data_IF_936052300853
#
_entry.id   IF_936052300853
#
_cell.length_a   1.000
_cell.length_b   1.000
_cell.length_c   1.000
_cell.angle_alpha   90.00
_cell.angle_beta   90.00
_cell.angle_gamma   90.00
#
_symmetry.space_group_name_H-M   'P 1'
#
loop_
_entity.id
_entity.type
_entity.pdbx_description
1 polymer ?
#
# COMPACT_ATOMS: atom_id res chain seq x y z
N UNK A 1 -39.22 -59.01 -39.43
CA UNK A 1 -38.95 -60.13 -38.54
C UNK A 1 -37.99 -58.92 -37.64
N UNK A 2 -38.55 -58.71 -36.62
CA UNK A 2 -38.08 -57.62 -35.82
C UNK A 2 -36.57 -57.65 -35.25
N UNK A 3 -35.64 -57.35 -35.17
CA UNK A 3 -34.42 -57.26 -33.85
C UNK A 3 -34.15 -55.89 -33.27
N UNK A 4 -34.65 -56.33 -31.73
CA UNK A 4 -34.59 -55.43 -30.91
C UNK A 4 -33.44 -54.27 -30.32
N UNK A 5 -33.89 -53.40 -29.62
CA UNK A 5 -32.77 -52.48 -29.68
C UNK A 5 -31.87 -52.63 -28.42
N UNK A 6 -30.81 -52.71 -28.59
CA UNK A 6 -29.36 -53.50 -27.96
C UNK A 6 -29.57 -52.68 -26.70
N UNK A 7 -29.41 -52.98 -25.24
CA UNK A 7 -30.10 -52.40 -24.24
C UNK A 7 -28.27 -52.18 -23.60
N UNK A 8 -27.67 -51.06 -24.16
CA UNK A 8 -26.25 -50.56 -23.29
C UNK A 8 -26.68 -50.38 -22.16
N UNK A 9 -26.08 -51.71 -20.94
CA UNK A 9 -25.96 -51.53 -19.90
C UNK A 9 -25.04 -50.37 -19.71
N UNK A 10 -25.86 -48.95 -18.49
CA UNK A 10 -24.84 -48.22 -18.09
C UNK A 10 -24.08 -48.94 -16.78
N UNK A 11 -22.89 -48.70 -17.11
CA UNK A 11 -22.39 -49.53 -15.85
C UNK A 11 -22.08 -48.22 -15.42
N UNK A 12 -22.18 -48.95 -13.75
CA UNK A 12 -21.73 -47.86 -12.29
C UNK A 12 -21.25 -46.69 -12.68
N UNK A 13 -20.56 -45.88 -13.10
CA UNK A 13 -19.63 -44.98 -12.55
C UNK A 13 -18.88 -45.07 -11.38
N UNK A 14 -17.78 -46.11 -11.41
CA UNK A 14 -16.87 -46.01 -10.31
C UNK A 14 -16.19 -44.73 -9.90
N UNK A 15 -17.09 -44.46 -8.82
CA UNK A 15 -16.07 -43.84 -7.91
C UNK A 15 -14.66 -43.99 -7.50
N UNK A 16 -13.92 -43.43 -8.82
CA UNK A 16 -12.71 -42.97 -8.51
C UNK A 16 -12.27 -42.57 -7.49
N UNK A 17 -11.57 -42.28 -6.61
CA UNK A 17 -11.09 -41.85 -5.43
C UNK A 17 -10.10 -40.46 -5.88
N UNK A 18 -10.19 -39.15 -5.44
CA UNK A 18 -9.71 -38.13 -5.94
C UNK A 18 -8.11 -38.19 -6.00
N UNK A 19 -8.01 -38.57 -7.21
CA UNK A 19 -6.25 -38.28 -7.64
C UNK A 19 -5.93 -37.31 -6.76
N UNK A 20 -4.53 -37.44 -6.06
CA UNK A 20 -4.22 -36.35 -5.15
C UNK A 20 -3.14 -35.45 -6.30
N UNK A 21 -3.56 -34.70 -6.24
CA UNK A 21 -3.06 -33.23 -7.11
C UNK A 21 -1.62 -33.47 -7.47
N UNK A 22 -0.83 -34.01 -6.13
CA UNK A 22 0.81 -34.29 -6.39
C UNK A 22 0.70 -35.56 -6.55
N UNK A 23 1.19 -36.04 -7.39
CA UNK A 23 1.50 -37.57 -7.46
C UNK A 23 2.58 -37.62 -7.79
N UNK A 24 3.68 -37.23 -6.76
CA UNK A 24 5.12 -37.72 -7.26
C UNK A 24 5.71 -39.28 -6.68
N UNK A 25 5.57 -40.35 -7.32
CA UNK A 25 6.77 -41.23 -7.14
C UNK A 25 8.03 -41.12 -7.24
N UNK A 26 8.67 -41.17 -5.74
CA UNK A 26 10.35 -41.36 -5.71
C UNK A 26 10.75 -42.54 -5.61
N UNK A 27 9.64 -43.88 -5.41
CA UNK A 27 10.36 -45.25 -5.82
C UNK A 27 11.11 -45.85 -4.45
N UNK A 28 10.66 -44.66 -2.89
CA UNK A 28 11.01 -44.96 -1.85
C UNK A 28 9.33 -44.83 -0.96
N UNK A 29 8.84 -45.82 -0.72
CA UNK A 29 7.53 -46.32 -0.38
C UNK A 29 7.16 -45.01 1.37
N UNK A 30 8.39 -45.28 2.15
CA UNK A 30 8.41 -43.86 3.30
C UNK A 30 8.23 -42.92 2.92
N UNK A 31 8.72 -42.13 1.65
CA UNK A 31 8.81 -40.99 0.98
C UNK A 31 7.74 -40.64 0.88
N UNK A 32 7.03 -41.62 -0.33
CA UNK A 32 5.93 -41.72 -1.20
C UNK A 32 4.47 -41.61 -0.48
N UNK A 33 4.75 -41.90 1.04
CA UNK A 33 3.69 -41.96 2.01
C UNK A 33 3.89 -40.70 2.76
N UNK A 34 4.49 -40.19 3.05
CA UNK A 34 4.69 -38.76 3.71
C UNK A 34 4.28 -37.86 2.98
N UNK A 35 4.63 -37.76 1.53
CA UNK A 35 4.30 -36.70 0.01
C UNK A 35 2.96 -36.98 0.13
N UNK A 36 2.13 -37.92 0.09
CA UNK A 36 0.88 -38.12 0.07
C UNK A 36 0.00 -37.67 1.30
N UNK A 37 0.55 -37.96 2.70
CA UNK A 37 0.10 -37.04 3.64
C UNK A 37 -0.20 -35.89 3.40
N UNK A 38 1.12 -35.60 3.58
CA UNK A 38 0.75 -34.02 3.36
C UNK A 38 0.37 -33.08 2.11
N UNK A 39 0.05 -34.00 0.86
CA UNK A 39 -0.59 -33.60 0.08
C UNK A 39 -2.35 -33.52 0.68
N UNK A 40 -2.52 -34.65 1.56
CA UNK A 40 -4.25 -34.56 2.12
C UNK A 40 -4.44 -33.62 3.07
N UNK A 41 -3.03 -33.38 3.87
CA UNK A 41 -3.05 -32.08 4.87
C UNK A 41 -3.60 -31.04 4.00
N UNK A 42 -2.64 -30.86 2.71
CA UNK A 42 -2.90 -29.39 2.23
C UNK A 42 -4.65 -29.66 1.46
N UNK A 43 -4.91 -30.17 0.81
CA UNK A 43 -6.43 -30.15 0.33
C UNK A 43 -7.00 -29.80 1.58
N UNK A 44 -7.16 -31.00 2.92
CA UNK A 44 -8.28 -30.51 3.49
C UNK A 44 -7.73 -28.55 4.31
N UNK A 45 -7.00 -28.57 4.30
CA UNK A 45 -6.34 -27.23 4.87
C UNK A 45 -7.11 -26.23 3.69
N UNK A 46 -7.01 -26.44 2.15
CA UNK A 46 -8.00 -25.97 1.22
C UNK A 46 -8.71 -25.78 1.37
N UNK A 47 -9.52 -26.75 1.66
CA UNK A 47 -11.29 -27.26 1.69
C UNK A 47 -11.50 -26.25 2.70
N UNK A 48 -11.09 -25.64 3.84
CA UNK A 48 -11.08 -24.86 4.88
C UNK A 48 -11.99 -23.50 4.19
N UNK A 49 -13.08 -23.08 4.73
CA UNK A 49 -13.66 -21.58 3.99
C UNK A 49 -13.19 -20.82 3.95
N UNK A 50 -12.37 -20.35 4.81
CA UNK A 50 -11.76 -19.11 5.23
C UNK A 50 -10.60 -19.30 4.04
N UNK A 51 -9.51 -20.06 4.49
CA UNK A 51 -8.74 -20.66 3.25
C UNK A 51 -9.14 -20.63 1.93
N UNK A 52 -10.39 -21.42 1.76
CA UNK A 52 -10.45 -20.61 0.26
C UNK A 52 -11.14 -20.06 -0.33
N UNK A 53 -12.02 -18.62 0.95
CA UNK A 53 -12.25 -17.43 0.52
C UNK A 53 -11.11 -16.70 0.62
N UNK A 54 -9.68 -17.03 0.93
CA UNK A 54 -8.40 -16.47 0.44
C UNK A 54 -7.68 -16.94 -0.27
N UNK A 55 -7.79 -17.66 -0.88
CA UNK A 55 -7.42 -18.27 -2.12
C UNK A 55 -7.98 -17.31 -3.53
N UNK A 56 -9.41 -17.78 -3.16
CA UNK A 56 -10.15 -17.06 -4.70
C UNK A 56 -10.15 -15.27 -4.35
N UNK A 57 -9.54 -15.04 -3.36
CA UNK A 57 -9.04 -13.42 -3.28
C UNK A 57 -7.99 -12.87 -4.00
N UNK A 58 -6.65 -14.06 -3.16
CA UNK A 58 -5.72 -14.10 -4.18
C UNK A 58 -5.75 -14.32 -5.59
N UNK A 59 -6.29 -15.24 -6.13
CA UNK A 59 -6.48 -15.61 -7.85
C UNK A 59 -7.10 -14.51 -8.08
N UNK A 60 -8.18 -13.74 -7.53
CA UNK A 60 -8.88 -12.50 -7.83
C UNK A 60 -7.50 -11.12 -7.89
N UNK A 61 -6.89 -11.56 -7.13
CA UNK A 61 -5.67 -9.91 -6.78
C UNK A 61 -4.82 -10.34 -8.24
N UNK A 62 -4.58 -11.62 -8.49
CA UNK A 62 -3.49 -11.61 -9.10
C UNK A 62 -3.51 -11.35 -10.55
N UNK A 63 -5.11 -11.89 -10.85
CA UNK A 63 -6.26 -11.60 -12.41
C UNK A 63 -6.39 -10.68 -12.67
N UNK A 64 -6.45 -9.38 -11.60
CA UNK A 64 -6.22 -7.96 -11.99
C UNK A 64 -5.07 -7.05 -12.17
N UNK A 65 -4.01 -8.13 -12.21
CA UNK A 65 -2.56 -7.61 -12.19
C UNK A 65 -1.92 -6.85 -10.71
N UNK A 66 -2.92 -7.54 -9.42
CA UNK A 66 -2.68 -7.14 -8.34
C UNK A 66 -0.73 -7.04 -8.08
N UNK A 67 -0.02 -8.03 -8.45
CA UNK A 67 1.48 -8.36 -8.00
C UNK A 67 2.25 -7.21 -8.72
N UNK A 68 1.70 -6.78 -10.34
CA UNK A 68 2.40 -6.11 -11.10
C UNK A 68 2.10 -4.55 -10.67
N UNK A 69 0.90 -4.40 -9.84
CA UNK A 69 0.66 -3.13 -9.65
C UNK A 69 1.08 -2.69 -8.29
N UNK A 70 1.75 -3.93 -7.65
CA UNK A 70 2.46 -4.03 -6.37
C UNK A 70 3.57 -3.76 -6.31
N UNK A 71 4.01 -4.27 -7.67
CA UNK A 71 5.73 -4.37 -8.33
C UNK A 71 6.05 -2.87 -8.59
N UNK A 72 4.84 -1.88 -9.43
CA UNK A 72 4.83 -0.76 -10.22
C UNK A 72 5.07 0.41 -9.12
N UNK A 73 3.93 0.49 -7.77
CA UNK A 73 3.91 0.87 -7.01
C UNK A 73 5.28 1.27 -5.94
N UNK A 74 6.11 -0.35 -5.99
CA UNK A 74 6.93 -0.27 -5.15
C UNK A 74 8.72 0.48 -5.85
N UNK A 75 8.62 0.33 -7.04
CA UNK A 75 9.27 0.90 -7.66
C UNK A 75 9.35 2.87 -8.09
N UNK A 76 7.78 3.15 -8.16
CA UNK A 76 7.88 4.43 -7.91
C UNK A 76 8.00 5.13 -6.41
N UNK A 77 7.97 4.31 -5.64
CA UNK A 77 8.06 4.58 -4.12
C UNK A 77 9.85 4.70 -4.03
N UNK A 78 10.42 3.94 -4.29
CA UNK A 78 11.43 3.55 -4.20
C UNK A 78 12.14 5.17 -4.90
N UNK A 79 11.74 5.30 -6.27
CA UNK A 79 12.29 6.52 -7.36
C UNK A 79 12.13 7.76 -6.51
N UNK A 80 11.02 7.77 -5.88
CA UNK A 80 10.62 8.97 -5.07
C UNK A 80 11.05 9.28 -4.16
N UNK A 81 12.14 8.17 -3.12
CA UNK A 81 13.19 8.70 -2.61
C UNK A 81 14.17 9.13 -2.45
N UNK A 82 14.61 9.58 -3.79
CA UNK A 82 15.80 10.85 -3.87
C UNK A 82 14.93 12.13 -4.05
N UNK A 83 14.20 12.21 -4.87
CA UNK A 83 13.45 13.97 -4.60
C UNK A 83 13.02 14.26 -3.30
N UNK A 84 12.53 12.87 -2.61
CA UNK A 84 12.33 13.24 -1.18
C UNK A 84 13.13 13.67 0.25
N UNK A 85 14.40 13.70 -0.15
CA UNK A 85 15.71 13.33 0.56
C UNK A 85 15.77 14.98 0.14
N UNK A 86 16.28 15.36 -1.14
CA UNK A 86 16.41 16.31 -1.88
C UNK A 86 15.89 17.68 -1.25
N UNK A 87 14.90 17.53 -1.36
CA UNK A 87 13.39 18.21 -0.56
C UNK A 87 13.71 18.42 1.18
N UNK A 88 13.90 17.50 1.61
CA UNK A 88 14.21 17.66 3.01
C UNK A 88 15.72 18.42 3.36
N UNK A 89 16.42 17.60 2.34
CA UNK A 89 17.91 18.17 2.80
C UNK A 89 17.57 19.88 2.46
N UNK A 90 17.21 20.02 1.67
CA UNK A 90 17.31 21.73 1.27
C UNK A 90 16.09 22.01 2.72
N UNK A 91 15.16 21.75 2.97
CA UNK A 91 14.35 22.31 4.24
C UNK A 91 15.32 22.48 5.22
N UNK A 92 15.85 21.24 5.36
CA UNK A 92 17.39 21.36 6.24
C UNK A 92 17.91 22.44 6.19
N UNK A 93 19.18 22.83 5.08
CA UNK A 93 19.42 23.43 4.92
C UNK A 93 18.70 25.11 4.85
N UNK A 94 17.40 25.48 4.54
CA UNK A 94 17.06 26.54 4.98
C UNK A 94 16.86 26.68 6.23
N UNK A 95 16.25 25.62 6.99
CA UNK A 95 16.53 25.90 8.49
C UNK A 95 17.53 26.56 9.17
N UNK A 96 18.89 25.56 8.75
CA UNK A 96 20.51 25.54 9.41
C UNK A 96 20.59 27.03 8.66
N UNK A 97 20.72 27.60 8.18
CA UNK A 97 20.90 29.04 7.27
C UNK A 97 19.89 30.16 7.93
N UNK A 98 18.98 29.95 8.31
CA UNK A 98 18.23 31.09 9.60
C UNK A 98 18.48 30.96 10.81
N UNK A 99 19.13 30.00 10.84
CA UNK A 99 19.71 29.53 12.82
C UNK A 99 20.94 29.24 12.69
N UNK A 100 22.40 30.34 12.71
CA UNK A 100 23.66 29.89 12.78
C UNK A 100 23.44 29.24 14.34
N UNK A 101 23.19 29.91 15.48
CA UNK A 101 22.86 29.09 17.11
C UNK A 101 22.82 27.50 16.46
N UNK A 102 21.73 27.19 15.74
CA UNK A 102 21.29 25.92 15.71
C UNK A 102 22.68 25.27 15.43
N UNK A 103 22.83 25.45 14.02
CA UNK A 103 24.00 25.14 13.42
C UNK A 103 25.14 24.98 13.99
N UNK A 104 25.94 25.92 14.81
CA UNK A 104 26.86 25.81 15.44
C UNK A 104 26.85 24.44 16.54
N UNK A 105 25.30 24.72 17.51
CA UNK A 105 25.15 23.71 18.20
C UNK A 105 25.05 22.21 17.54
N UNK A 106 24.33 22.32 16.47
CA UNK A 106 24.67 20.87 15.85
C UNK A 106 26.23 20.23 15.38
N UNK A 107 26.50 21.40 14.81
CA UNK A 107 28.04 20.62 14.28
C UNK A 107 28.90 20.51 15.92
N UNK A 108 28.93 21.13 16.58
CA UNK A 108 29.60 21.18 18.18
C UNK A 108 29.31 19.66 18.75
N UNK A 109 27.84 19.83 19.07
CA UNK A 109 27.67 18.48 19.44
C UNK A 109 27.38 16.97 18.70
N UNK A 110 27.78 17.01 17.58
CA UNK A 110 27.57 15.21 16.89
C UNK A 110 29.10 15.34 16.09
N UNK A 111 30.02 16.74 15.57
CA UNK A 111 31.82 16.27 15.37
C UNK A 111 32.26 16.35 17.19
N UNK A 112 31.75 17.37 18.03
CA UNK A 112 32.83 16.70 19.01
C UNK A 112 32.37 15.25 19.60
N UNK A 113 31.48 14.63 19.24
CA UNK A 113 31.23 13.74 19.66
C UNK A 113 31.61 12.30 19.15
N UNK A 114 32.56 12.60 17.54
CA UNK A 114 32.98 11.68 16.86
C UNK A 114 34.04 11.74 17.01
N UNK A 115 35.15 10.62 17.92
CA UNK A 115 36.22 10.46 17.63
C UNK A 115 36.99 10.55 16.09
N UNK A 116 36.61 10.26 15.03
CA UNK A 116 36.89 10.01 13.93
C UNK A 116 37.14 11.65 13.54
N UNK A 117 38.43 12.10 12.88
CA UNK A 117 38.57 13.48 12.04
C UNK A 117 38.04 13.56 10.74
N UNK A 118 37.97 12.21 9.89
CA UNK A 118 37.54 12.21 8.46
C UNK A 118 36.03 12.02 8.85
N UNK A 119 35.39 11.13 9.44
CA UNK A 119 34.03 11.56 9.66
C UNK A 119 33.16 12.80 9.72
N UNK A 120 33.72 13.35 11.02
CA UNK A 120 33.97 14.87 11.38
C UNK A 120 33.85 15.91 10.11
N UNK A 121 34.61 15.70 9.62
CA UNK A 121 35.03 16.53 8.37
C UNK A 121 34.00 16.57 7.41
N UNK A 122 33.63 15.40 7.09
CA UNK A 122 32.50 14.62 5.90
C UNK A 122 31.18 15.26 6.49
N UNK A 123 31.01 15.55 7.55
CA UNK A 123 29.57 15.58 8.05
C UNK A 123 29.55 17.26 7.75
N UNK A 124 30.57 17.59 8.45
CA UNK A 124 30.86 19.43 8.37
C UNK A 124 30.65 20.09 7.22
N UNK A 125 31.20 19.19 5.66
CA UNK A 125 31.42 19.60 4.63
C UNK A 125 30.08 19.20 4.16
N UNK A 126 29.17 18.32 4.53
CA UNK A 126 27.34 17.85 4.01
C UNK A 126 26.50 19.19 4.52
N UNK A 127 27.10 19.57 5.72
CA UNK A 127 25.62 20.47 6.44
C UNK A 127 26.13 21.96 5.80
N UNK A 128 27.22 21.91 5.29
CA UNK A 128 27.69 23.20 4.51
C UNK A 128 26.80 23.35 3.25
N UNK A 129 27.29 21.99 2.08
CA UNK A 129 27.14 21.69 1.11
C UNK A 129 25.36 22.27 0.69
N UNK A 130 24.71 21.45 2.32
CA UNK A 130 23.12 22.21 2.22
C UNK A 130 23.37 22.84 2.45
N UNK A 131 24.01 23.94 2.94
CA UNK A 131 23.38 25.35 3.01
C UNK A 131 23.39 26.41 1.59
N UNK A 132 24.62 25.73 1.18
CA UNK A 132 24.83 26.81 0.01
C UNK A 132 24.22 26.43 -1.37
N UNK A 133 23.92 24.84 -1.03
CA UNK A 133 23.10 24.37 -2.30
C UNK A 133 21.70 24.36 -2.26
N UNK A 134 20.94 25.12 -0.73
CA UNK A 134 19.60 24.49 -0.58
C UNK A 134 18.59 25.26 -1.36
N UNK A 135 19.19 26.34 -2.35
CA UNK A 135 17.94 26.57 -3.04
C UNK A 135 18.02 25.90 -4.72
N UNK A 136 18.98 25.56 -5.06
CA UNK A 136 19.28 24.66 -6.15
C UNK A 136 19.03 23.23 -6.03
N UNK A 137 19.15 22.53 -4.66
CA UNK A 137 19.14 20.91 -4.45
C UNK A 137 16.95 21.25 -4.33
N UNK A 138 16.60 22.70 -3.46
CA UNK A 138 15.31 22.48 -2.80
C UNK A 138 14.17 22.21 -4.51
N UNK A 139 14.59 23.56 -5.22
CA UNK A 139 13.73 23.75 -6.42
C UNK A 139 14.13 22.44 -7.46
N UNK A 140 15.34 21.85 -7.30
CA UNK A 140 15.04 20.14 -8.42
C UNK A 140 14.80 19.22 -7.61
N UNK A 141 14.96 19.24 -6.78
CA UNK A 141 13.95 18.15 -5.88
C UNK A 141 12.68 18.67 -5.68
N UNK A 142 12.12 19.68 -5.90
CA UNK A 142 10.76 19.38 -5.39
C UNK A 142 9.91 19.75 -6.78
N UNK A 143 11.13 19.85 -8.26
CA UNK A 143 10.37 19.37 -9.24
C UNK A 143 10.06 18.26 -9.81
N UNK A 144 11.34 17.55 -9.53
CA UNK A 144 11.46 16.00 -9.19
C UNK A 144 10.19 15.58 -8.43
N UNK A 145 10.10 15.45 -7.40
CA UNK A 145 8.84 15.43 -6.23
C UNK A 145 7.99 15.40 -6.89
N UNK A 146 7.47 16.55 -7.57
CA UNK A 146 6.04 16.52 -8.09
C UNK A 146 6.15 15.88 -9.14
N UNK A 147 6.82 16.10 -9.91
CA UNK A 147 7.04 14.69 -11.01
C UNK A 147 6.60 13.51 -10.63
N UNK A 148 7.26 12.88 -9.90
CA UNK A 148 7.24 11.71 -9.27
C UNK A 148 6.26 11.22 -8.50
N UNK A 149 5.66 12.32 -7.60
CA UNK A 149 4.40 12.42 -6.80
C UNK A 149 2.98 11.96 -7.61
N UNK A 150 3.28 12.84 -8.78
CA UNK A 150 2.07 12.91 -9.60
C UNK A 150 2.07 11.27 -10.40
N UNK A 151 3.28 10.68 -10.59
CA UNK A 151 2.91 9.76 -11.21
C UNK A 151 2.66 8.46 -10.35
N UNK A 152 2.70 8.28 -9.34
CA UNK A 152 2.91 7.81 -7.90
C UNK A 152 1.43 7.40 -7.66
N UNK A 153 0.78 8.97 -7.39
CA UNK A 153 -0.79 9.23 -7.62
C UNK A 153 -1.37 8.36 -9.01
N UNK A 154 -1.05 8.59 -9.63
CA UNK A 154 -1.79 7.90 -11.51
C UNK A 154 -1.95 6.75 -10.97
N UNK A 155 -0.43 6.01 -10.58
CA UNK A 155 -0.24 4.34 -10.90
C UNK A 155 -1.02 4.13 -9.84
N UNK A 156 -1.69 4.26 -8.47
CA UNK A 156 -2.16 3.99 -7.42
C UNK A 156 -3.40 3.84 -7.89
N UNK A 157 -3.70 5.31 -8.07
CA UNK A 157 -5.28 4.90 -8.59
C UNK A 157 -5.79 4.03 -9.58
N UNK A 158 -5.02 3.74 -10.50
CA UNK A 158 -4.69 2.62 -11.57
C UNK A 158 -5.41 1.15 -11.23
N UNK A 159 -4.15 0.83 -10.19
CA UNK A 159 -4.30 -0.18 -9.66
C UNK A 159 -5.50 -0.14 -8.18
N UNK A 160 -5.83 0.98 -7.63
CA UNK A 160 -7.50 0.73 -6.77
C UNK A 160 -8.60 0.76 -7.89
N UNK A 161 -8.20 1.33 -8.77
CA UNK A 161 -9.78 1.45 -10.15
C UNK A 161 -9.52 -0.25 -10.76
N UNK A 162 -8.65 -0.83 -11.13
CA UNK A 162 -8.17 -2.53 -11.33
C UNK A 162 -8.92 -3.37 -10.04
N UNK A 163 -8.32 -3.33 -9.16
CA UNK A 163 -8.95 -3.97 -8.10
C UNK A 163 -10.54 -3.65 -7.47
N UNK A 164 -10.84 -2.54 -7.87
CA UNK A 164 -12.77 -2.34 -7.08
C UNK A 164 -13.83 -2.42 -8.36
N UNK A 165 -13.12 -2.53 -9.83
CA UNK A 165 -14.26 -2.41 -11.09
C UNK A 165 -14.74 -4.22 -10.39
N UNK A 166 -15.94 -3.95 -10.85
CA UNK A 166 -17.25 -5.42 -11.06
C UNK A 166 -16.58 -5.83 -12.16
N UNK A 167 -15.94 -5.48 -13.39
CA UNK A 167 -15.21 -6.50 -14.66
C UNK A 167 -14.10 -5.70 -14.78
N UNK A 168 -12.84 -6.93 -15.08
CA UNK A 168 -11.66 -6.32 -15.46
C UNK A 168 -11.77 -6.02 -17.06
N UNK A 169 -11.31 -4.99 -17.27
CA UNK A 169 -10.75 -4.86 -18.60
C UNK A 169 -9.54 -3.95 -18.98
N UNK A 170 -8.77 -4.93 -19.54
CA UNK A 170 -7.65 -4.40 -19.94
C UNK A 170 -6.54 -3.31 -20.80
N UNK A 171 -8.16 -2.44 -21.16
CA UNK A 171 -7.43 -0.64 -21.75
C UNK A 171 -9.10 -0.30 -21.83
N UNK A 172 -9.48 0.33 -20.76
CA UNK A 172 -9.97 1.07 -20.40
C UNK A 172 -9.99 2.98 -20.91
N UNK A 173 -11.24 3.10 -21.77
CA UNK A 173 -11.07 4.21 -22.34
C UNK A 173 -11.74 5.03 -21.32
N UNK A 174 -10.29 5.98 -20.68
CA UNK A 174 -10.82 6.90 -20.18
C UNK A 174 -10.83 8.33 -21.34
N UNK A 175 -12.10 8.37 -21.07
CA UNK A 175 -12.13 9.59 -22.30
C UNK A 175 -11.91 11.12 -21.29
N UNK A 176 -11.18 11.07 -20.43
CA UNK A 176 -10.80 12.76 -19.67
C UNK A 176 -9.61 13.49 -20.32
N UNK A 177 -10.00 14.82 -20.26
CA UNK A 177 -8.68 15.56 -20.65
C UNK A 177 -7.81 15.21 -20.00
N UNK A 178 -6.42 15.54 -20.38
CA UNK A 178 -5.60 15.15 -19.76
C UNK A 178 -5.44 16.20 -18.67
N UNK A 179 -5.28 17.22 -18.99
CA UNK A 179 -5.75 17.91 -17.40
C UNK A 179 -5.95 17.44 -16.35
N UNK A 180 -7.36 17.82 -16.56
CA UNK A 180 -8.23 17.60 -15.42
C UNK A 180 -7.57 16.10 -14.52
N UNK A 181 -6.88 15.15 -14.94
CA UNK A 181 -6.67 14.40 -14.66
C UNK A 181 -5.45 14.62 -13.60
N UNK A 182 -4.32 15.08 -14.21
CA UNK A 182 -2.89 15.46 -13.77
C UNK A 182 -3.37 16.73 -12.67
N UNK A 183 -4.45 17.31 -12.57
CA UNK A 183 -5.04 18.45 -11.61
C UNK A 183 -5.12 18.05 -10.45
N UNK A 184 -6.22 16.88 -10.92
CA UNK A 184 -6.83 16.16 -9.24
C UNK A 184 -6.00 15.47 -8.36
N UNK A 185 -4.76 14.80 -9.45
CA UNK A 185 -3.69 13.35 -8.99
C UNK A 185 -3.20 14.91 -7.85
N UNK A 186 -2.67 15.82 -8.42
CA UNK A 186 -1.72 17.03 -7.75
C UNK A 186 -2.81 17.70 -6.40
N UNK A 187 -3.38 17.62 -6.53
CA UNK A 187 -4.74 17.68 -5.37
C UNK A 187 -4.75 16.53 -4.30
N UNK A 188 -4.55 15.60 -4.86
CA UNK A 188 -4.65 13.92 -3.75
C UNK A 188 -3.15 14.21 -3.29
N UNK A 189 -2.22 14.43 -4.24
CA UNK A 189 -1.00 13.99 -3.38
C UNK A 189 -0.72 15.11 -2.06
N UNK A 190 -1.17 16.51 -2.70
CA UNK A 190 -1.00 17.48 -1.39
C UNK A 190 -2.31 16.67 -0.15
N UNK A 191 -3.54 16.84 -0.23
CA UNK A 191 -3.86 16.06 0.53
C UNK A 191 -3.89 14.74 1.22
N UNK A 192 -2.85 14.07 0.39
CA UNK A 192 -2.07 12.69 0.79
C UNK A 192 -0.98 13.41 1.42
N UNK A 193 0.07 14.48 1.34
CA UNK A 193 1.35 14.97 2.39
C UNK A 193 0.60 15.65 3.64
N UNK A 194 -0.39 16.87 3.13
CA UNK A 194 -1.30 17.47 4.62
C UNK A 194 -1.50 15.96 5.43
N UNK A 195 -2.66 15.44 5.16
CA UNK A 195 -2.50 14.16 6.12
C UNK A 195 -2.22 13.41 6.58
N UNK A 196 -0.99 13.36 5.90
CA UNK A 196 0.63 12.64 6.91
C UNK A 196 1.06 13.75 7.86
N UNK A 197 1.33 14.91 7.33
CA UNK A 197 1.79 15.82 8.51
C UNK A 197 0.98 15.71 9.77
N UNK A 198 -0.19 16.11 9.44
CA UNK A 198 -1.17 15.73 10.45
C UNK A 198 -1.23 14.29 11.76
N UNK A 199 -0.87 13.49 10.82
CA UNK A 199 -0.98 12.39 11.53
C UNK A 199 0.60 12.32 12.31
N UNK A 200 1.33 12.89 11.70
CA UNK A 200 2.83 12.73 12.45
C UNK A 200 2.84 14.07 13.88
N UNK A 201 2.04 14.41 13.19
CA UNK A 201 2.20 16.11 14.18
C UNK A 201 1.40 15.93 15.38
N UNK A 202 0.08 14.55 15.29
CA UNK A 202 -0.81 14.17 16.40
C UNK A 202 0.14 13.18 17.27
N UNK A 203 0.59 12.41 16.45
CA UNK A 203 1.40 11.48 17.61
C UNK A 203 2.39 12.04 17.92
N UNK A 204 3.18 12.72 17.49
CA UNK A 204 4.38 13.93 18.32
C UNK A 204 3.72 14.56 19.28
N UNK A 205 2.94 15.28 19.30
CA UNK A 205 2.24 16.26 20.24
C UNK A 205 1.33 15.51 21.49
N UNK A 206 0.67 14.14 21.09
CA UNK A 206 0.06 13.36 21.99
C UNK A 206 1.41 12.88 22.87
N UNK A 207 2.82 12.39 22.34
CA UNK A 207 3.22 11.98 23.30
C UNK A 207 4.20 13.19 24.21
N UNK A 208 4.47 14.23 23.71
CA UNK A 208 5.03 15.13 24.27
C UNK A 208 3.59 15.97 25.24
N UNK A 209 2.45 16.19 24.76
CA UNK A 209 1.59 16.61 25.70
C UNK A 209 1.21 15.62 27.01
N UNK A 210 1.14 14.32 26.89
CA UNK A 210 0.96 13.56 27.70
C UNK A 210 1.92 13.56 29.01
N UNK A 211 3.16 13.81 28.71
CA UNK A 211 4.15 14.03 29.63
C UNK A 211 4.06 15.38 30.25
N UNK A 212 3.79 16.36 29.51
CA UNK A 212 3.69 17.84 29.73
C UNK A 212 2.37 17.90 31.26
N UNK A 213 1.35 17.51 30.39
CA UNK A 213 -0.13 17.62 31.31
C UNK A 213 0.33 16.67 32.80
N UNK A 214 0.92 15.36 32.41
CA UNK A 214 0.66 14.80 33.78
C UNK A 214 1.81 15.78 35.15
N UNK A 215 3.00 16.13 34.30
CA UNK A 215 3.97 17.33 34.96
C UNK A 215 3.04 17.62 35.52
N UNK A 216 2.32 18.59 35.07
CA UNK A 216 1.50 20.25 35.02
C UNK A 216 0.85 19.91 36.40
N UNK A 217 -0.10 19.09 36.20
CA UNK A 217 -0.90 18.89 37.34
C UNK A 217 -0.48 17.83 38.52
N UNK A 218 1.06 18.10 38.59
CA UNK A 218 1.00 17.09 40.01
C UNK A 218 0.70 15.92 40.13
N UNK A 219 -0.28 14.78 38.80
CA UNK A 219 -0.66 13.72 38.49
C UNK A 219 0.40 12.60 38.16
N UNK A 220 1.76 13.02 38.71
CA UNK A 220 2.52 11.46 38.87
C UNK A 220 2.14 10.29 39.60
N UNK A 221 1.56 10.52 40.61
CA UNK A 221 1.24 9.22 41.34
C UNK A 221 -0.26 8.40 40.82
N UNK A 222 -0.93 8.94 39.67
CA UNK A 222 -2.30 8.30 39.28
C UNK A 222 -1.69 7.35 37.82
N UNK A 223 -1.71 5.95 38.47
CA UNK A 223 -0.96 5.33 37.47
C UNK A 223 -2.19 4.93 35.94
N UNK A 224 -3.32 5.21 36.24
CA UNK A 224 -4.21 5.11 35.28
C UNK A 224 -4.09 6.12 34.52
N UNK A 225 -3.62 7.31 34.91
CA UNK A 225 -3.89 8.57 34.04
C UNK A 225 -3.06 8.66 32.42
N UNK A 226 -1.87 8.18 32.59
CA UNK A 226 -1.05 7.96 31.52
C UNK A 226 -1.62 6.58 30.63
N UNK A 227 -1.98 5.90 30.82
CA UNK A 227 -2.80 4.83 29.83
C UNK A 227 -3.95 5.27 29.32
N UNK A 228 -4.57 5.69 30.24
CA UNK A 228 -6.03 6.46 29.34
C UNK A 228 -5.80 7.45 28.59
N UNK A 229 -4.67 8.52 28.84
CA UNK A 229 -4.56 9.26 27.49
C UNK A 229 -3.51 8.50 26.71
N UNK A 230 -2.83 7.67 26.71
CA UNK A 230 -2.09 6.92 25.52
C UNK A 230 -3.33 6.42 24.81
N UNK A 231 -4.68 5.84 25.32
CA UNK A 231 -5.54 5.09 24.76
C UNK A 231 -6.39 6.06 23.80
N UNK A 232 -6.54 6.88 24.33
CA UNK A 232 -7.00 8.44 23.78
C UNK A 232 -6.40 8.96 22.49
N UNK A 233 -5.13 8.95 22.34
CA UNK A 233 -4.31 9.56 21.57
C UNK A 233 -4.62 8.49 20.58
N UNK A 234 -4.03 7.24 20.56
CA UNK A 234 -3.74 6.18 19.88
C UNK A 234 -5.43 5.84 19.05
N UNK A 235 -6.33 5.96 19.87
CA UNK A 235 -7.70 6.17 19.26
C UNK A 235 -8.26 7.07 18.44
N UNK A 236 -7.39 8.41 18.38
CA UNK A 236 -7.38 9.82 17.11
C UNK A 236 -6.20 9.25 16.25
N UNK A 237 -4.91 8.12 16.36
CA UNK A 237 -4.74 8.01 15.56
C UNK A 237 -5.11 6.96 14.59
N UNK A 238 -5.74 5.94 15.11
CA UNK A 238 -6.37 5.01 14.44
C UNK A 238 -7.41 5.61 13.64
N UNK A 239 -8.24 6.86 14.16
CA UNK A 239 -9.29 7.25 13.50
C UNK A 239 -8.85 8.46 12.27
N UNK A 240 -7.99 8.80 12.48
CA UNK A 240 -7.09 9.80 11.72
C UNK A 240 -6.51 8.86 10.55
N UNK A 241 -6.21 7.46 10.72
CA UNK A 241 -5.66 6.77 9.41
C UNK A 241 -6.88 6.61 8.86
N UNK A 242 -7.77 5.90 9.52
CA UNK A 242 -8.84 5.33 9.03
C UNK A 242 -9.70 6.34 8.44
N UNK A 243 -9.75 7.80 8.58
CA UNK A 243 -10.14 8.46 7.77
C UNK A 243 -8.97 8.97 6.34
N UNK A 244 -7.84 9.10 6.40
CA UNK A 244 -7.17 8.95 5.59
C UNK A 244 -7.66 7.62 4.36
N UNK A 245 -7.04 6.39 4.86
CA UNK A 245 -7.74 5.41 3.95
C UNK A 245 -9.38 6.12 3.55
N UNK A 246 -10.16 6.57 4.02
CA UNK A 246 -11.41 6.59 3.57
C UNK A 246 -11.57 7.52 2.85
N UNK A 247 -10.90 8.70 2.80
CA UNK A 247 -10.38 9.59 2.20
C UNK A 247 -9.34 9.06 0.63
N UNK A 248 -8.41 8.17 0.75
CA UNK A 248 -8.12 7.57 -0.58
C UNK A 248 -9.34 6.92 -1.31
N UNK A 249 -9.71 6.13 -0.61
CA UNK A 249 -10.83 5.62 -1.41
C UNK A 249 -11.59 6.39 -1.99
N UNK A 250 -12.02 7.42 -1.02
CA UNK A 250 -13.34 8.18 -1.66
C UNK A 250 -12.90 9.38 -2.47
N UNK A 251 -11.66 10.01 -2.89
CA UNK A 251 -11.24 10.39 -4.33
C UNK A 251 -10.60 9.74 -5.71
N UNK A 252 -10.85 8.73 -5.54
CA UNK A 252 -10.01 8.01 -6.43
C UNK A 252 -11.70 7.39 -7.54
N UNK A 253 -13.09 7.34 -7.23
CA UNK A 253 -14.30 7.19 -7.67
C UNK A 253 -14.33 8.19 -9.09
N UNK A 254 -14.50 7.80 -10.12
CA UNK A 254 -14.66 7.85 -11.32
C UNK A 254 -15.03 6.53 -11.99
N UNK A 255 -15.83 5.88 -11.86
CA UNK A 255 -17.15 6.34 -12.74
C UNK A 255 -18.56 5.42 -11.98
N UNK A 256 -19.71 6.03 -11.56
CA UNK A 256 -20.81 5.21 -11.35
C UNK A 256 -21.19 4.70 -12.49
N UNK A 257 -21.55 3.16 -12.08
CA UNK A 257 -22.24 2.20 -13.69
C UNK A 257 -23.03 2.84 -14.39
N UNK A 258 -22.92 3.01 -15.51
CA UNK A 258 -23.87 3.33 -16.21
C UNK A 258 -25.03 2.51 -16.09
N UNK A 259 -25.95 3.00 -15.20
CA UNK A 259 -27.10 2.12 -14.91
C UNK A 259 -28.41 1.35 -16.36
N UNK A 260 -27.65 1.55 -17.36
CA UNK A 260 -28.15 1.31 -18.77
C UNK A 260 -27.94 0.23 -19.73
N UNK A 261 -26.78 -0.30 -19.24
CA UNK A 261 -26.38 -1.69 -19.80
C UNK A 261 -27.09 -2.74 -19.34
N UNK A 262 -27.80 -3.02 -17.93
CA UNK A 262 -28.50 -4.29 -17.74
C UNK A 262 -30.08 -4.90 -18.64
N UNK A 263 -30.33 -3.44 -18.97
CA UNK A 263 -32.05 -3.91 -20.25
C UNK A 263 -31.56 -3.71 -21.06
N UNK A 264 -30.65 -3.19 -21.85
CA UNK A 264 -29.97 -3.84 -23.16
C UNK A 264 -29.31 -5.03 -23.16
N UNK A 265 -28.97 -6.06 -22.27
CA UNK A 265 -29.17 -7.07 -22.18
C UNK A 265 -29.64 -8.30 -22.35
N UNK A 266 -31.02 -8.02 -21.41
CA UNK A 266 -31.99 -8.65 -21.36
C UNK A 266 -32.81 -8.48 -22.96
N UNK A 267 -32.88 -7.41 -24.07
CA UNK A 267 -33.07 -7.07 -24.74
C UNK A 267 -32.15 -8.20 -26.01
N UNK A 268 -31.09 -8.35 -25.85
CA UNK A 268 -31.05 -9.04 -27.02
C UNK A 268 -30.82 -10.00 -26.82
N UNK A 269 -31.26 -10.64 -25.59
CA UNK A 269 -31.40 -12.26 -25.05
C UNK A 269 -32.78 -13.19 -25.83
N UNK A 270 -33.69 -11.64 -26.12
CA UNK A 270 -35.17 -12.31 -26.98
C UNK A 270 -34.79 -12.57 -28.38
N UNK A 271 -33.89 -12.69 -29.08
CA UNK A 271 -34.02 -12.62 -30.49
C UNK A 271 -33.25 -13.98 -31.01
N UNK A 272 -32.53 -14.63 -29.86
CA UNK A 272 -32.03 -16.09 -30.64
C UNK A 272 -33.23 -17.34 -29.97
N UNK A 273 -34.45 -17.32 -30.87
CA UNK A 273 -35.24 -18.44 -30.72
C UNK A 273 -34.94 -18.71 -31.89
#
# INVERSE_FOLDING_TARGET
MPTGPDQERRQPTQDTPPKPLIAIKTGHETLDRRISGFSRLIERIKAWPSVAHLLRAAERFNDRLGSQFGAAITYFSFLSLIPILMVSFAAAGFVLASNPDLLARLINRIVGSISDPTLASTLKNTVNTAIQQRTTVGLTGLALALYSGISWMGNLREAIRAQSRDVWERNPQDQEKIYFKYTRDFISLTGLVVALIITLSLTSVAGSAQAAIVNALGLDGIEWLRPALTTIALSISIFANYLLFLWIFWMLPRHKPKKKSAAARHLARGYRL
#
